data_IF_603642611152
#
_entry.id   IF_603642611152
#
_cell.length_a   1.000
_cell.length_b   1.000
_cell.length_c   1.000
_cell.angle_alpha   90.00
_cell.angle_beta   90.00
_cell.angle_gamma   90.00
#
_symmetry.space_group_name_H-M   'P 1'
#
loop_
_entity.id
_entity.type
_entity.pdbx_description
1 polymer ?
#
# COMPACT_ATOMS: atom_id res chain seq x y z
N UNK A 1 0.07 22.04 -18.11
CA UNK A 1 -0.40 21.63 -17.01
C UNK A 1 -0.98 20.52 -17.03
N UNK A 2 -0.69 19.23 -16.87
CA UNK A 2 -1.20 17.68 -17.45
C UNK A 2 -2.05 17.46 -16.05
N UNK A 3 -3.38 17.53 -16.33
CA UNK A 3 -4.51 17.11 -15.60
C UNK A 3 -3.86 15.43 -15.60
N UNK A 4 -3.17 15.06 -14.30
CA UNK A 4 -3.48 13.54 -14.45
C UNK A 4 -5.09 13.45 -13.43
N UNK A 5 -6.07 13.09 -14.18
CA UNK A 5 -7.18 12.45 -13.68
C UNK A 5 -7.29 11.53 -13.60
N UNK A 6 -6.81 10.77 -12.88
CA UNK A 6 -7.73 9.41 -11.87
C UNK A 6 -6.45 9.27 -10.87
N UNK A 7 -5.32 9.55 -10.31
CA UNK A 7 -4.88 9.75 -8.91
C UNK A 7 -6.12 9.99 -7.69
N UNK A 8 -7.27 9.26 -7.64
CA UNK A 8 -8.02 9.03 -6.72
C UNK A 8 -7.35 8.67 -5.43
N UNK A 9 -6.28 9.83 -4.99
CA UNK A 9 -5.97 9.73 -3.77
C UNK A 9 -7.01 9.59 -2.20
N UNK A 10 -6.83 8.15 -1.23
CA UNK A 10 -7.34 8.00 -0.65
C UNK A 10 -7.52 8.62 0.98
N UNK A 11 -8.42 9.34 1.40
CA UNK A 11 -8.14 9.84 2.41
C UNK A 11 -8.35 9.31 4.08
N UNK A 12 -7.95 9.64 4.82
CA UNK A 12 -7.95 9.08 5.66
C UNK A 12 -7.24 7.84 6.34
N UNK A 13 -6.22 8.24 5.43
CA UNK A 13 -4.61 7.13 5.34
C UNK A 13 -3.61 7.43 6.94
N UNK A 14 -3.39 6.69 7.33
CA UNK A 14 -2.24 7.12 8.37
C UNK A 14 -1.01 7.70 8.03
N UNK A 15 -1.02 9.18 9.11
CA UNK A 15 0.49 10.09 8.72
C UNK A 15 1.21 9.35 8.39
N UNK A 16 2.30 10.43 7.21
CA UNK A 16 3.38 9.67 6.79
C UNK A 16 3.10 8.96 5.23
N UNK A 17 1.68 8.48 5.13
CA UNK A 17 1.87 7.75 4.14
C UNK A 17 0.49 8.23 3.37
N UNK A 18 0.13 7.82 1.68
CA UNK A 18 -0.66 8.05 1.03
C UNK A 18 -0.89 6.94 0.11
N UNK A 19 -2.24 6.84 -0.11
CA UNK A 19 -2.97 5.95 -0.72
C UNK A 19 -3.46 6.18 -2.08
N UNK A 20 -3.20 5.97 -3.30
CA UNK A 20 -3.84 5.89 -4.57
C UNK A 20 -4.79 4.73 -4.97
N UNK A 21 -5.66 4.64 -5.81
CA UNK A 21 -6.53 3.80 -6.43
C UNK A 21 -6.06 3.39 -7.94
N UNK A 22 -4.82 3.56 -7.92
CA UNK A 22 -3.74 3.82 -9.49
C UNK A 22 -2.75 3.54 -9.01
N UNK A 23 -1.49 2.73 -9.64
CA UNK A 23 -0.29 2.49 -9.87
C UNK A 23 -0.12 2.53 -11.35
N UNK A 24 0.70 3.53 -11.95
CA UNK A 24 1.28 3.85 -12.84
C UNK A 24 1.99 2.70 -13.59
N UNK A 25 1.48 2.53 -14.76
CA UNK A 25 2.00 1.13 -15.58
C UNK A 25 1.82 -0.19 -14.88
N UNK A 26 0.76 -0.18 -14.22
CA UNK A 26 0.06 -1.65 -13.71
C UNK A 26 -1.48 -1.49 -14.65
N UNK A 27 -0.95 -2.40 -15.42
CA UNK A 27 -2.57 -3.12 -16.08
C UNK A 27 -3.33 -3.73 -14.92
N UNK A 28 -3.44 -4.03 -13.87
CA UNK A 28 -4.49 -4.35 -13.02
C UNK A 28 -4.71 -3.37 -11.73
N UNK A 29 -6.51 -3.50 -11.60
CA UNK A 29 -6.28 -2.50 -10.50
C UNK A 29 -5.69 -2.49 -9.36
N UNK A 30 -4.81 -1.79 -8.64
CA UNK A 30 -4.42 -1.98 -7.40
C UNK A 30 -4.64 -0.63 -6.49
N UNK A 31 -4.43 -0.38 -5.14
CA UNK A 31 -4.38 0.03 -4.35
C UNK A 31 -2.51 0.63 -4.15
N UNK A 32 -2.13 1.46 -4.74
CA UNK A 32 -0.64 2.04 -3.99
C UNK A 32 -0.80 2.60 -3.06
N UNK A 33 0.40 1.91 -1.93
CA UNK A 33 0.76 3.01 -1.12
C UNK A 33 1.64 3.34 -0.66
N UNK A 34 2.17 4.51 -0.52
CA UNK A 34 3.26 5.13 -0.80
C UNK A 34 3.77 6.09 0.26
N UNK A 35 5.13 6.17 0.91
CA UNK A 35 5.24 6.96 1.92
C UNK A 35 5.45 8.52 1.13
N UNK A 36 5.00 9.30 2.39
CA UNK A 36 4.82 10.46 2.05
C UNK A 36 6.19 11.22 2.61
N UNK A 37 7.46 10.45 2.61
CA UNK A 37 8.79 11.34 3.36
C UNK A 37 9.65 11.76 1.97
N UNK A 38 9.52 12.71 1.35
CA UNK A 38 9.50 13.69 0.32
C UNK A 38 10.10 12.36 -1.08
N UNK A 39 11.12 11.15 -0.77
CA UNK A 39 10.78 10.42 -1.82
C UNK A 39 9.91 9.56 -2.52
N UNK A 40 8.71 9.67 -1.94
CA UNK A 40 7.42 9.31 -2.77
C UNK A 40 7.31 7.79 -2.63
N UNK A 41 8.17 6.87 -2.05
CA UNK A 41 8.82 5.63 -2.55
C UNK A 41 7.37 4.65 -2.34
N UNK A 42 7.17 3.18 -3.11
CA UNK A 42 6.31 2.79 -3.02
C UNK A 42 6.19 2.20 -2.35
N UNK A 43 5.64 1.66 -1.24
CA UNK A 43 5.99 1.01 0.36
C UNK A 43 5.12 -0.03 -0.31
N UNK A 44 4.10 -0.46 -0.39
CA UNK A 44 3.30 -1.84 -1.05
C UNK A 44 2.17 -1.48 -1.84
N UNK A 45 1.86 -2.46 -2.43
CA UNK A 45 0.25 -2.76 -2.82
C UNK A 45 -0.82 -3.62 -2.30
N UNK A 46 -1.83 -3.20 -2.47
CA UNK A 46 -2.74 -3.77 -2.33
C UNK A 46 -4.03 -3.80 -3.23
N UNK A 47 -4.83 -4.67 -2.83
CA UNK A 47 -6.25 -5.03 -3.94
C UNK A 47 -6.94 -4.30 -4.14
N UNK A 48 -7.62 -3.75 -5.14
CA UNK A 48 -8.34 -2.39 -5.23
C UNK A 48 -9.55 -2.09 -4.28
N UNK A 49 -10.45 -3.19 -3.79
CA UNK A 49 -11.26 -3.01 -2.67
C UNK A 49 -11.15 -2.65 -1.38
N UNK A 50 -9.60 -2.73 -1.23
CA UNK A 50 -9.45 -2.91 0.11
C UNK A 50 -9.67 -1.28 0.62
N UNK A 51 -10.27 -1.80 1.69
CA UNK A 51 -10.84 -0.18 2.32
C UNK A 51 -10.22 0.62 3.16
N UNK A 52 -10.46 2.08 3.49
CA UNK A 52 -9.09 2.62 4.69
C UNK A 52 -8.86 1.77 5.64
N UNK A 53 -10.01 1.54 6.16
CA UNK A 53 -9.22 0.68 7.68
C UNK A 53 -8.33 -0.49 7.39
N UNK A 54 -8.67 -1.29 6.65
CA UNK A 54 -7.61 -2.39 6.02
C UNK A 54 -6.19 -1.27 6.11
N UNK A 55 -6.30 -0.39 4.86
CA UNK A 55 -5.31 0.11 4.25
C UNK A 55 -3.92 0.62 5.67
N UNK A 56 -4.82 1.11 6.35
CA UNK A 56 -4.41 1.41 7.98
C UNK A 56 -3.98 0.27 8.77
N UNK A 57 -4.49 -0.85 9.00
CA UNK A 57 -4.27 -2.06 9.64
C UNK A 57 -3.15 -2.37 8.44
N UNK A 58 -2.67 -2.42 7.68
CA UNK A 58 -1.67 -3.07 6.41
C UNK A 58 -0.51 -2.06 7.06
N UNK A 59 -0.33 -0.70 6.92
CA UNK A 59 0.57 0.43 6.87
C UNK A 59 0.90 -0.09 8.59
N UNK A 60 0.33 -0.03 9.31
CA UNK A 60 0.52 -0.59 11.33
C UNK A 60 1.08 -1.87 10.93
N UNK A 61 0.96 -3.14 10.33
CA UNK A 61 1.88 -4.25 9.91
C UNK A 61 3.13 -4.02 9.36
N UNK A 62 3.09 -2.84 8.07
CA UNK A 62 3.91 -3.01 7.26
C UNK A 62 5.11 -2.54 8.50
N UNK A 63 5.07 -1.18 8.83
CA UNK A 63 5.94 -0.07 10.02
C UNK A 63 6.03 -1.06 10.78
N UNK A 64 5.69 -2.35 11.80
CA UNK A 64 6.10 -2.85 12.31
C UNK A 64 7.51 -3.82 12.11
N UNK A 65 7.25 -3.84 10.97
CA UNK A 65 8.27 -5.22 10.19
C UNK A 65 9.20 -4.31 10.25
N UNK A 66 8.77 -2.85 9.17
CA UNK A 66 10.26 -2.02 8.47
C UNK A 66 10.51 -1.58 10.17
N UNK A 67 9.82 -1.14 11.30
CA UNK A 67 11.23 -1.16 12.57
C UNK A 67 11.75 -2.22 12.93
N UNK A 68 11.64 -3.27 12.92
CA UNK A 68 12.22 -4.59 13.21
C UNK A 68 13.98 -4.45 12.50
N UNK A 69 13.80 -3.71 11.42
CA UNK A 69 15.10 -4.12 10.72
C UNK A 69 15.45 -4.92 9.82
N UNK A 70 14.32 -5.32 9.39
CA UNK A 70 13.73 -6.12 8.11
C UNK A 70 13.67 -5.69 6.79
N UNK A 71 15.23 -5.84 6.26
CA UNK A 71 15.14 -5.77 4.57
C UNK A 71 13.89 -7.07 3.94
N UNK A 72 13.69 -7.58 4.84
CA UNK A 72 12.21 -8.21 4.52
C UNK A 72 10.95 -7.63 5.16
N UNK A 73 11.08 -6.58 5.53
CA UNK A 73 9.29 -5.87 5.96
C UNK A 73 8.21 -5.67 5.18
N UNK A 74 8.81 -5.30 3.52
CA UNK A 74 8.10 -5.36 2.54
C UNK A 74 7.27 -6.73 2.13
N UNK A 75 8.40 -7.36 1.95
CA UNK A 75 8.37 -9.19 1.41
C UNK A 75 6.99 -9.87 2.21
N UNK A 76 7.52 -9.58 3.94
CA UNK A 76 6.88 -10.40 4.79
C UNK A 76 5.71 -9.56 4.94
N UNK A 77 5.09 -8.37 5.06
CA UNK A 77 4.10 -7.61 4.94
C UNK A 77 3.26 -8.09 3.61
N UNK A 78 3.99 -7.93 2.88
CA UNK A 78 3.05 -8.73 1.46
C UNK A 78 3.02 -10.11 1.54
N UNK A 79 3.78 -10.69 2.46
CA UNK A 79 3.31 -12.63 2.39
C UNK A 79 2.10 -12.19 3.82
N UNK A 80 2.03 -11.44 4.65
CA UNK A 80 1.18 -12.04 6.01
C UNK A 80 -0.31 -11.25 5.40
N UNK A 81 -0.08 -10.00 4.66
CA UNK A 81 -0.91 -9.54 4.09
C UNK A 81 -1.90 -10.61 2.77
N UNK A 82 -1.17 -11.31 2.15
CA UNK A 82 -1.94 -12.16 1.11
C UNK A 82 -2.35 -13.41 1.94
N UNK A 83 -1.74 -13.49 2.98
CA UNK A 83 -1.96 -14.91 3.89
C UNK A 83 -3.53 -14.26 4.51
N UNK A 84 -3.81 -13.22 5.43
CA UNK A 84 -4.68 -12.60 5.95
C UNK A 84 -5.79 -12.15 4.78
N UNK A 85 -5.91 -11.57 4.02
CA UNK A 85 -6.84 -11.79 2.29
C UNK A 85 -7.15 -13.34 1.85
N UNK A 86 -6.22 -14.08 2.56
CA UNK A 86 -6.98 -15.72 1.80
C UNK A 86 -6.39 -15.89 0.21
N UNK A 87 -5.26 -15.09 -0.09
CA UNK A 87 -4.75 -15.10 -1.77
C UNK A 87 -4.19 -15.76 -1.88
N UNK A 88 -3.78 -17.30 -0.66
CA UNK A 88 -2.87 -18.10 -0.21
C UNK A 88 -3.07 -19.50 -1.46
N UNK A 89 -4.57 -19.28 -2.19
CA UNK A 89 -4.78 -20.68 -3.01
C UNK A 89 -5.20 -20.30 -4.07
N UNK A 90 -4.32 -20.43 -4.86
CA UNK A 90 -4.57 -20.52 -6.76
C UNK A 90 -2.87 -20.72 -7.01
#
# INVERSE_FOLDING_TARGET
MSQHADDVEIAGITPGFRATRSLPGSASPVVAVWHDDGDHDLAFMLPRDTTVEQINQAIAIYERGYRQGEVYGAAKAQRTFREAIGLGHL
#
